data_IF_500636665247
#
_entry.id   IF_500636665247
#
_cell.length_a   1.000
_cell.length_b   1.000
_cell.length_c   1.000
_cell.angle_alpha   90.00
_cell.angle_beta   90.00
_cell.angle_gamma   90.00
#
_symmetry.space_group_name_H-M   'P 1'
#
loop_
_entity.id
_entity.type
_entity.pdbx_description
1 polymer ?
#
# COMPACT_ATOMS: atom_id res chain seq x y z
N UNK A 1 11.63 21.08 -23.09
CA UNK A 1 12.27 20.09 -21.54
C UNK A 1 11.98 20.40 -20.01
N UNK A 2 12.11 21.96 -20.05
CA UNK A 2 11.70 22.48 -18.79
C UNK A 2 10.55 22.98 -18.59
N UNK A 3 9.66 23.13 -19.41
CA UNK A 3 8.53 22.83 -19.60
C UNK A 3 7.47 21.81 -19.14
N UNK A 4 7.83 20.81 -19.48
CA UNK A 4 7.44 19.71 -19.10
C UNK A 4 7.78 19.30 -17.39
N UNK A 5 9.06 19.32 -16.89
CA UNK A 5 9.35 19.54 -15.65
C UNK A 5 8.50 20.39 -14.56
N UNK A 6 8.28 21.33 -15.46
CA UNK A 6 7.22 22.49 -14.39
C UNK A 6 5.91 22.23 -14.43
N UNK A 7 5.50 21.47 -15.57
CA UNK A 7 4.09 21.01 -15.65
C UNK A 7 4.17 20.04 -14.60
N UNK A 8 4.56 18.87 -14.16
CA UNK A 8 4.92 17.91 -14.02
C UNK A 8 4.89 18.09 -11.97
N UNK A 9 5.71 19.37 -11.76
CA UNK A 9 6.18 19.93 -10.43
C UNK A 9 4.68 21.03 -10.09
N UNK A 10 4.06 21.09 -10.74
CA UNK A 10 2.60 21.64 -10.34
C UNK A 10 1.68 20.91 -10.34
N UNK A 11 1.82 19.53 -10.88
CA UNK A 11 0.66 18.84 -11.02
C UNK A 11 0.67 18.05 -10.02
N UNK A 12 2.36 17.83 -9.06
CA UNK A 12 2.76 17.38 -7.84
C UNK A 12 2.01 17.69 -6.67
N UNK A 13 1.79 19.24 -6.98
CA UNK A 13 1.80 20.01 -6.17
C UNK A 13 0.17 20.44 -5.73
N UNK A 14 -0.80 20.09 -6.91
CA UNK A 14 -1.79 20.01 -6.65
C UNK A 14 -2.42 18.81 -6.76
N UNK A 15 -1.80 18.05 -5.89
CA UNK A 15 -1.95 16.40 -5.86
C UNK A 15 -2.46 15.88 -7.66
N UNK A 16 -2.90 16.38 -8.48
CA UNK A 16 -3.38 15.61 -9.77
C UNK A 16 -3.00 14.60 -10.19
N UNK A 17 -1.35 14.54 -9.67
CA UNK A 17 -1.23 12.44 -9.91
C UNK A 17 -1.86 11.77 -9.53
N UNK A 18 -2.45 10.90 -10.15
CA UNK A 18 -3.07 8.88 -9.81
C UNK A 18 -2.16 8.22 -9.44
N UNK A 19 -1.78 7.44 -8.38
CA UNK A 19 -0.79 6.66 -8.16
C UNK A 19 -1.63 5.31 -7.83
N UNK A 20 -0.99 4.41 -8.31
CA UNK A 20 -1.69 3.06 -8.04
C UNK A 20 -0.68 2.13 -7.76
N UNK A 21 -1.16 1.28 -6.22
CA UNK A 21 -0.36 0.44 -5.70
C UNK A 21 -0.40 -0.78 -5.97
N UNK A 22 -0.05 -2.01 -5.51
CA UNK A 22 0.01 -2.99 -5.70
C UNK A 22 0.10 -3.92 -4.54
N UNK A 23 -0.49 -4.34 -3.25
CA UNK A 23 -0.68 -4.73 -2.08
C UNK A 23 -0.56 -6.28 -2.07
N UNK A 24 0.18 -7.01 -0.72
CA UNK A 24 -0.11 -8.07 -0.33
C UNK A 24 -0.78 -8.08 1.02
N UNK A 25 -2.18 -8.16 1.60
CA UNK A 25 -2.26 -7.93 3.28
C UNK A 25 -2.32 -9.21 3.32
N UNK A 26 -2.48 -9.38 4.68
CA UNK A 26 -3.03 -10.34 5.75
C UNK A 26 -4.39 -11.04 5.74
N UNK A 27 -4.77 -11.80 5.74
CA UNK A 27 -6.06 -12.21 5.38
C UNK A 27 -6.86 -12.10 4.49
N UNK A 28 -8.14 -12.49 4.24
CA UNK A 28 -9.16 -12.17 3.21
C UNK A 28 -9.75 -11.09 3.39
N UNK A 29 -9.68 -9.75 2.70
CA UNK A 29 -10.66 -8.72 2.64
C UNK A 29 -12.09 -8.92 2.26
N UNK A 30 -13.00 -9.06 2.40
CA UNK A 30 -14.38 -9.30 2.36
C UNK A 30 -15.05 -8.24 1.46
N UNK A 31 -14.97 -7.26 1.49
CA UNK A 31 -15.26 -6.27 0.58
C UNK A 31 -14.79 -6.09 -0.82
N UNK A 32 -15.13 -6.11 -1.79
CA UNK A 32 -14.88 -6.03 -3.24
C UNK A 32 -14.07 -4.86 -3.31
N UNK A 33 -14.73 -3.71 -2.76
CA UNK A 33 -13.90 -2.30 -3.16
C UNK A 33 -14.52 -1.40 -1.97
N UNK A 34 -13.91 -0.32 -1.39
CA UNK A 34 -13.99 0.36 -0.73
C UNK A 34 -12.58 1.56 0.00
N UNK A 35 -13.76 2.44 -0.02
CA UNK A 35 -13.25 3.85 1.01
C UNK A 35 -12.65 3.57 1.71
N UNK A 36 -11.30 3.52 2.60
CA UNK A 36 -11.15 4.03 3.60
C UNK A 36 -10.41 5.39 4.28
N UNK A 37 -11.42 6.46 4.71
CA UNK A 37 -11.75 7.92 4.75
C UNK A 37 -11.07 7.94 6.88
N UNK A 38 -9.99 8.14 6.81
CA UNK A 38 -9.71 7.93 8.64
C UNK A 38 -8.26 8.53 8.51
N UNK A 39 -8.36 9.87 9.31
CA UNK A 39 -7.57 11.05 9.41
C UNK A 39 -6.01 10.15 9.87
N UNK A 40 -5.14 11.17 9.62
CA UNK A 40 -4.11 10.43 9.87
C UNK A 40 -3.07 11.33 10.98
N UNK A 41 -2.56 10.73 12.17
CA UNK A 41 -1.77 11.75 13.03
C UNK A 41 0.09 10.94 12.98
N UNK A 42 0.72 12.23 12.49
CA UNK A 42 2.32 11.83 12.86
C UNK A 42 2.26 11.78 14.38
N UNK A 43 3.19 10.89 15.00
CA UNK A 43 3.66 10.93 16.13
C UNK A 43 5.46 10.10 16.36
N UNK A 44 6.21 10.73 17.29
CA UNK A 44 7.13 10.31 17.34
C UNK A 44 7.56 9.26 18.67
N UNK A 45 7.96 8.15 18.40
CA UNK A 45 8.51 7.06 19.79
C UNK A 45 9.08 7.65 20.53
N UNK A 46 9.49 7.13 21.98
CA UNK A 46 10.38 7.68 22.63
C UNK A 46 12.21 7.76 22.46
N UNK A 47 12.18 6.60 21.30
CA UNK A 47 13.09 6.41 20.64
C UNK A 47 13.57 7.38 19.06
N UNK A 48 13.07 8.27 18.83
CA UNK A 48 12.98 9.32 17.76
C UNK A 48 12.22 8.71 16.54
N UNK A 49 11.77 7.43 16.83
CA UNK A 49 11.30 6.82 14.91
C UNK A 49 9.84 7.86 14.94
N UNK A 50 9.79 7.83 13.74
CA UNK A 50 8.48 8.50 13.59
C UNK A 50 7.33 7.62 12.91
N UNK A 51 6.34 7.56 13.47
CA UNK A 51 5.15 6.81 12.66
C UNK A 51 3.61 7.41 12.69
N UNK A 52 3.14 7.30 12.01
CA UNK A 52 1.68 7.39 11.66
C UNK A 52 0.88 6.60 12.27
N UNK A 53 -0.41 7.14 13.06
CA UNK A 53 -1.71 6.02 13.55
C UNK A 53 -3.04 7.46 12.92
N UNK A 54 -4.08 6.34 12.73
CA UNK A 54 -5.94 6.96 12.95
C UNK A 54 -5.74 7.56 14.03
N UNK A 55 -6.24 8.95 13.89
CA UNK A 55 -6.33 9.50 14.95
C UNK A 55 -7.25 10.50 15.29
N UNK A 56 -8.76 10.48 15.01
CA UNK A 56 -9.88 11.00 14.74
C UNK A 56 -9.95 12.50 15.87
N UNK A 57 -9.16 12.50 17.04
CA UNK A 57 -9.72 13.75 17.93
C UNK A 57 -8.49 14.38 18.00
N UNK A 58 -7.51 14.58 17.38
CA UNK A 58 -6.83 15.61 17.21
C UNK A 58 -6.22 16.65 16.19
N UNK A 59 -6.84 17.72 16.90
CA UNK A 59 -6.74 18.65 15.74
C UNK A 59 -5.20 19.23 14.62
N UNK A 60 -4.67 18.22 14.91
CA UNK A 60 -3.02 17.84 14.02
C UNK A 60 -3.41 16.47 13.02
N UNK A 61 -4.48 15.93 13.18
CA UNK A 61 -4.63 15.04 12.17
C UNK A 61 -4.68 15.42 10.88
N UNK A 62 -4.77 14.91 9.85
CA UNK A 62 -4.61 15.40 8.34
C UNK A 62 -6.42 14.38 7.71
N UNK A 63 -6.73 15.18 7.06
CA UNK A 63 -7.93 13.75 6.57
C UNK A 63 -6.99 13.07 5.86
N UNK A 64 -7.36 11.71 5.47
CA UNK A 64 -6.82 10.97 4.26
C UNK A 64 -7.33 9.80 3.72
N UNK A 65 -7.90 9.70 2.90
CA UNK A 65 -8.46 8.73 1.99
C UNK A 65 -7.95 7.76 0.91
N UNK A 66 -8.05 6.45 0.72
CA UNK A 66 -7.07 5.29 0.50
C UNK A 66 -8.10 4.66 -0.42
N UNK A 67 -8.44 4.76 -1.51
CA UNK A 67 -9.34 3.48 -2.17
C UNK A 67 -9.07 2.32 -2.38
N UNK A 68 -9.24 1.41 -2.02
CA UNK A 68 -8.99 -0.40 -2.39
C UNK A 68 -9.94 -1.12 -3.03
N UNK A 69 -9.32 -1.82 -3.66
CA UNK A 69 -10.45 -2.97 -4.43
C UNK A 69 -9.73 -4.16 -4.18
N UNK A 70 -9.90 -5.08 -3.75
CA UNK A 70 -9.71 -6.55 -3.73
C UNK A 70 -9.21 -7.32 -5.58
N UNK A 71 -8.32 -7.72 -5.58
CA UNK A 71 -8.23 -7.90 -7.26
C UNK A 71 -8.22 -9.62 -6.71
N UNK A 72 -7.31 -10.43 -5.57
CA UNK A 72 -7.51 -12.12 -5.89
C UNK A 72 -7.37 -11.97 -4.01
N UNK A 73 -7.93 -13.16 -3.89
CA UNK A 73 -7.72 -13.82 -2.74
C UNK A 73 -6.78 -15.26 -3.01
N UNK A 74 -5.88 -15.17 -1.97
CA UNK A 74 -4.74 -16.44 -1.75
C UNK A 74 -4.50 -16.83 -0.60
N UNK A 75 -4.02 -18.07 -0.54
CA UNK A 75 -3.76 -18.60 0.19
C UNK A 75 -2.41 -19.16 0.17
N UNK A 76 -1.27 -18.95 0.17
CA UNK A 76 0.25 -19.40 1.34
C UNK A 76 0.78 -20.08 2.46
N UNK A 77 1.30 -21.00 2.00
CA UNK A 77 1.94 -21.77 3.36
C UNK A 77 0.41 -22.19 4.19
N UNK A 78 -0.90 -21.82 4.02
CA UNK A 78 -1.84 -22.28 5.18
C UNK A 78 -2.46 -20.70 5.79
N UNK A 79 -1.93 -19.58 5.00
CA UNK A 79 -1.80 -18.46 5.49
C UNK A 79 -2.88 -17.65 4.61
N UNK A 80 -3.92 -16.76 4.68
CA UNK A 80 -5.19 -16.40 4.04
C UNK A 80 -4.23 -14.74 3.87
N UNK A 81 -4.14 -14.58 2.43
CA UNK A 81 -3.47 -13.16 1.85
C UNK A 81 -4.74 -12.62 0.74
N UNK A 82 -4.46 -11.19 0.67
CA UNK A 82 -5.27 -10.53 -0.12
C UNK A 82 -4.43 -10.19 -1.08
N UNK A 83 -4.72 -9.68 -2.54
CA UNK A 83 -3.96 -9.07 -3.63
C UNK A 83 -5.11 -7.81 -3.31
N UNK A 84 -4.15 -6.54 -3.50
CA UNK A 84 -5.09 -5.21 -3.46
C UNK A 84 -4.86 -4.20 -4.27
N UNK A 85 -5.31 -3.73 -4.73
CA UNK A 85 -5.28 -2.19 -5.68
C UNK A 85 -5.25 -1.12 -4.76
N UNK A 86 -4.35 -0.47 -4.42
CA UNK A 86 -4.56 0.66 -3.25
C UNK A 86 -4.36 2.24 -4.31
N UNK A 87 -5.46 3.11 -4.13
CA UNK A 87 -5.32 4.23 -4.70
C UNK A 87 -5.49 5.29 -3.83
N UNK A 88 -4.11 5.86 -3.33
CA UNK A 88 -4.29 6.99 -2.46
C UNK A 88 -5.12 7.99 -3.23
N UNK A 89 -5.73 9.21 -2.22
CA UNK A 89 -6.90 10.14 -2.87
C UNK A 89 -6.01 11.32 -2.31
N UNK A 90 -5.22 11.16 -1.02
CA UNK A 90 -3.88 11.96 -0.85
C UNK A 90 -2.69 11.21 -0.31
N UNK A 91 -1.96 12.17 0.01
CA UNK A 91 -0.39 11.52 -0.02
C UNK A 91 0.66 11.79 1.47
N UNK A 92 -0.53 11.39 2.71
CA UNK A 92 0.03 11.20 3.75
C UNK A 92 1.31 10.11 3.88
N UNK A 93 2.30 10.59 4.99
CA UNK A 93 3.20 9.47 5.00
C UNK A 93 2.76 8.23 5.59
N UNK A 94 3.60 6.82 5.14
CA UNK A 94 2.65 5.63 5.60
C UNK A 94 1.53 5.37 5.10
N UNK A 95 0.36 6.25 4.54
CA UNK A 95 -1.01 6.70 4.56
C UNK A 95 -1.80 5.09 4.40
N UNK A 96 -1.37 4.53 3.07
CA UNK A 96 -1.75 3.35 2.46
C UNK A 96 -1.45 1.64 3.91
N UNK A 97 -0.20 1.67 4.37
CA UNK A 97 0.40 0.94 5.48
C UNK A 97 -0.59 1.23 6.43
N UNK A 98 -1.10 2.46 7.15
CA UNK A 98 -1.59 2.68 8.83
C UNK A 98 -3.02 2.52 8.28
N UNK A 99 -3.85 2.80 7.02
CA UNK A 99 -5.33 2.46 6.61
C UNK A 99 -5.34 1.12 6.41
N UNK A 100 -4.57 0.12 5.16
CA UNK A 100 -4.53 -1.41 5.73
C UNK A 100 -4.50 -1.98 7.30
N UNK A 101 -3.54 -1.74 7.99
CA UNK A 101 -3.36 -2.29 9.58
C UNK A 101 -5.17 -1.69 10.08
N UNK A 102 -5.26 -0.77 9.73
CA UNK A 102 -6.23 0.19 10.59
C UNK A 102 -8.16 -0.94 10.70
N UNK A 103 -8.29 -1.40 9.07
CA UNK A 103 -8.96 -2.23 8.97
C UNK A 103 -8.90 -3.73 8.95
N UNK A 104 -8.07 -4.00 10.01
CA UNK A 104 -7.17 -5.59 10.23
C UNK A 104 -6.98 -6.19 9.23
N UNK A 105 -6.34 -5.83 8.15
CA UNK A 105 -5.19 -6.25 7.20
C UNK A 105 -4.22 -5.45 7.22
N UNK A 106 -2.90 -5.51 7.63
CA UNK A 106 -1.81 -4.89 8.10
C UNK A 106 -1.26 -6.07 6.15
N UNK A 107 -0.29 -4.77 6.00
CA UNK A 107 0.76 -5.34 4.90
C UNK A 107 1.91 -6.61 5.26
N UNK A 108 1.75 -7.52 4.02
CA UNK A 108 2.87 -8.58 4.81
C UNK A 108 4.20 -7.93 4.40
N UNK A 109 4.94 -8.16 5.26
CA UNK A 109 6.55 -7.47 5.78
C UNK A 109 6.63 -6.22 6.24
N UNK A 110 5.50 -5.65 6.55
CA UNK A 110 5.31 -4.17 7.50
C UNK A 110 5.78 -4.71 8.31
N UNK A 111 7.68 -4.02 9.20
CA UNK A 111 8.00 -4.17 10.40
C UNK A 111 7.19 -3.04 11.46
N UNK A 112 6.69 -1.97 10.91
CA UNK A 112 6.06 -1.11 11.51
C UNK A 112 4.69 -1.04 12.21
N UNK A 113 3.70 -1.63 11.28
CA UNK A 113 2.66 -1.88 11.24
C UNK A 113 1.55 -3.14 11.41
N UNK A 114 2.36 -4.09 11.14
CA UNK A 114 1.82 -5.22 11.10
C UNK A 114 2.57 -6.12 12.39
N UNK A 115 1.83 -6.28 13.47
CA UNK A 115 1.79 -6.74 14.48
C UNK A 115 2.26 -8.23 14.56
N UNK A 116 2.08 -9.14 13.73
CA UNK A 116 2.54 -10.46 13.22
C UNK A 116 3.52 -10.59 12.76
N UNK A 117 4.66 -9.79 12.04
CA UNK A 117 5.54 -9.35 11.71
C UNK A 117 7.12 -9.42 12.91
N UNK A 118 7.50 -10.49 12.87
CA UNK A 118 9.26 -9.89 14.13
C UNK A 118 9.68 -10.25 13.63
N UNK A 119 11.20 -9.20 14.06
CA UNK A 119 12.60 -9.58 13.40
C UNK A 119 13.32 -10.32 13.52
N UNK A 120 12.53 -11.62 14.40
CA UNK A 120 13.15 -13.12 13.89
C UNK A 120 12.30 -14.01 13.35
N UNK A 121 11.46 -13.33 12.33
CA UNK A 121 10.70 -14.22 11.36
C UNK A 121 11.26 -14.63 10.18
N UNK A 122 11.53 -15.83 10.15
CA UNK A 122 11.89 -16.68 9.01
C UNK A 122 11.18 -16.69 7.78
N UNK A 123 9.98 -16.26 7.89
CA UNK A 123 8.90 -16.58 6.59
C UNK A 123 10.05 -16.02 5.30
N UNK A 124 8.94 -16.90 4.39
CA UNK A 124 9.48 -16.08 3.15
C UNK A 124 9.30 -14.45 2.28
N UNK A 125 8.36 -13.91 3.02
CA UNK A 125 7.91 -12.54 3.13
C UNK A 125 9.08 -11.66 3.78
N UNK A 126 10.27 -10.90 3.12
CA UNK A 126 11.12 -10.40 4.36
C UNK A 126 10.88 -8.75 3.88
N UNK A 127 10.04 -8.33 2.72
CA UNK A 127 9.63 -7.03 2.63
C UNK A 127 8.44 -6.57 2.51
N UNK A 128 8.30 -5.19 2.48
CA UNK A 128 7.29 -4.76 2.53
C UNK A 128 6.42 -4.64 1.54
N UNK A 129 5.35 -5.39 1.29
CA UNK A 129 4.66 -6.00 -0.15
C UNK A 129 4.26 -4.57 -0.41
N UNK A 130 4.63 -3.70 -1.15
CA UNK A 130 3.84 -2.68 -1.16
C UNK A 130 4.69 -2.04 -2.15
N UNK A 131 3.52 -2.10 -3.70
CA UNK A 131 4.46 -2.05 -4.90
C UNK A 131 3.84 -0.65 -5.30
N UNK A 132 4.37 0.55 -6.09
CA UNK A 132 3.91 1.41 -6.91
C UNK A 132 3.83 0.62 -8.47
N UNK A 133 3.03 0.43 -8.88
CA UNK A 133 3.19 -0.34 -10.38
C UNK A 133 2.51 0.74 -11.42
N UNK A 134 1.70 1.54 -11.02
CA UNK A 134 0.73 2.73 -12.02
C UNK A 134 0.78 4.13 -11.64
N UNK A 135 1.01 5.00 -12.37
CA UNK A 135 1.16 6.38 -12.55
C UNK A 135 0.69 7.18 -13.66
N UNK A 136 -0.54 7.86 -13.54
CA UNK A 136 -1.32 8.63 -14.15
C UNK A 136 -0.90 9.90 -14.16
N UNK A 137 -0.72 10.27 -15.24
CA UNK A 137 -0.12 12.35 -15.23
C UNK A 137 -1.29 12.40 -15.90
N UNK A 138 -2.18 13.92 -15.94
CA UNK A 138 -2.70 14.13 -16.83
C UNK A 138 -1.96 14.80 -17.81
N UNK A 139 -2.26 15.06 -19.06
CA UNK A 139 -1.91 14.84 -20.60
C UNK A 139 -0.43 14.15 -20.79
N UNK A 140 -0.19 13.24 -20.48
CA UNK A 140 0.89 12.42 -20.59
C UNK A 140 0.20 10.94 -20.34
N UNK A 141 1.15 10.00 -20.70
CA UNK A 141 0.88 8.26 -21.02
C UNK A 141 0.75 7.83 -19.84
N UNK A 142 0.19 7.11 -19.21
CA UNK A 142 0.28 6.12 -18.23
C UNK A 142 1.32 5.23 -18.19
N UNK A 143 1.97 5.36 -16.99
CA UNK A 143 3.13 4.73 -16.32
C UNK A 143 2.65 4.11 -15.77
N UNK A 144 3.37 2.46 -16.11
CA UNK A 144 3.47 1.14 -15.44
C UNK A 144 4.84 0.39 -15.40
N UNK A 145 4.70 -0.39 -13.82
CA UNK A 145 6.51 -0.79 -13.83
C UNK A 145 5.87 -2.57 -13.53
N UNK A 146 6.59 -3.38 -13.93
CA UNK A 146 6.60 -4.61 -13.54
C UNK A 146 6.49 -5.12 -12.05
N UNK A 147 5.65 -6.33 -11.59
CA UNK A 147 5.53 -6.57 -9.95
C UNK A 147 7.47 -6.68 -9.75
N UNK A 148 8.01 -6.81 -8.73
CA UNK A 148 9.28 -7.50 -8.23
C UNK A 148 9.01 -9.04 -8.32
N UNK A 149 10.16 -9.66 -8.65
CA UNK A 149 9.89 -11.39 -8.94
C UNK A 149 9.28 -11.82 -7.81
N UNK A 150 9.75 -11.25 -6.19
CA UNK A 150 9.44 -11.53 -5.01
C UNK A 150 8.12 -11.48 -4.90
N UNK A 151 7.67 -10.76 -4.98
CA UNK A 151 5.78 -10.27 -5.18
C UNK A 151 5.15 -11.25 -5.99
N UNK A 152 5.69 -11.49 -7.44
CA UNK A 152 5.39 -11.97 -8.43
C UNK A 152 5.32 -13.48 -8.30
N UNK A 153 5.95 -14.45 -7.84
CA UNK A 153 6.40 -15.37 -7.26
C UNK A 153 5.19 -15.86 -6.20
N UNK A 154 4.41 -15.20 -5.10
CA UNK A 154 3.63 -15.17 -4.26
C UNK A 154 1.93 -15.25 -4.99
N UNK A 155 2.00 -14.56 -5.91
CA UNK A 155 0.67 -14.28 -6.66
C UNK A 155 0.34 -15.42 -7.66
N UNK A 156 1.52 -15.65 -8.78
CA UNK A 156 1.35 -16.81 -9.37
C UNK A 156 1.34 -17.97 -8.91
N UNK A 157 0.50 -19.02 -8.99
CA UNK A 157 0.85 -20.29 -8.76
C UNK A 157 1.63 -21.15 -9.64
N UNK A 158 2.37 -22.38 -8.69
CA UNK A 158 3.64 -22.64 -9.26
C UNK A 158 3.18 -23.28 -10.71
N UNK A 159 3.53 -22.98 -11.45
CA UNK A 159 2.86 -23.46 -13.25
C UNK A 159 3.36 -25.14 -12.44
N UNK A 160 2.16 -25.59 -12.56
CA UNK A 160 2.34 -27.36 -12.58
C UNK A 160 2.89 -27.65 -13.93
N UNK A 161 3.39 -28.55 -13.86
CA UNK A 161 4.27 -29.35 -15.18
C UNK A 161 2.96 -30.50 -15.50
N UNK A 162 2.12 -29.50 -16.17
CA UNK A 162 1.76 -30.72 -17.21
C UNK A 162 2.30 -32.00 -17.90
N UNK A 163 2.95 -33.26 -16.74
CA UNK A 163 3.28 -33.89 -17.79
C UNK A 163 2.53 -35.01 -18.67
#
# INVERSE_FOLDING_TARGET
KRSTLKTLQEHLKVKTLQKTYLCLVTGWVNTASQTIDKPLLKYTLPSGERRVKVDQKSDESKPSQTQITVLQKLEVEGKKISLIEAKPLTGRTHQIRVHLASIGHPLLGDDKYNPAVSKTDKSAVRRLCLHAYQLEIPDYDTIKTALPDDIQSLITPPQQNEA
#
